data_IF_706538597834
#
_entry.id   IF_706538597834
#
_cell.length_a   1.000
_cell.length_b   1.000
_cell.length_c   1.000
_cell.angle_alpha   90.00
_cell.angle_beta   90.00
_cell.angle_gamma   90.00
#
_symmetry.space_group_name_H-M   'P 1'
#
loop_
_entity.id
_entity.type
_entity.pdbx_description
1 polymer ?
#
# COMPACT_ATOMS: atom_id res chain seq x y z
N UNK A 1 -24.63 -16.93 -46.00
CA UNK A 1 -24.20 -17.41 -44.67
C UNK A 1 -25.81 -17.47 -44.38
N UNK A 2 -26.35 -18.57 -43.73
CA UNK A 2 -27.48 -18.44 -43.32
C UNK A 2 -27.59 -17.99 -41.61
N UNK A 3 -29.03 -17.78 -41.28
CA UNK A 3 -29.37 -16.87 -40.44
C UNK A 3 -29.44 -17.79 -38.84
N UNK A 4 -29.33 -18.87 -38.95
CA UNK A 4 -29.52 -20.18 -38.23
C UNK A 4 -27.78 -20.13 -37.62
N UNK A 5 -26.62 -19.55 -38.51
CA UNK A 5 -24.86 -19.83 -37.95
C UNK A 5 -25.06 -18.33 -37.15
N UNK A 6 -25.79 -17.50 -37.63
CA UNK A 6 -25.42 -15.97 -37.00
C UNK A 6 -25.64 -16.02 -35.18
N UNK A 7 -26.69 -16.90 -34.79
CA UNK A 7 -27.50 -17.35 -33.38
C UNK A 7 -26.53 -17.57 -32.73
N UNK A 8 -26.17 -18.95 -33.42
CA UNK A 8 -24.91 -20.22 -32.96
C UNK A 8 -23.46 -18.89 -32.40
N UNK A 9 -23.18 -18.20 -33.02
CA UNK A 9 -22.44 -17.54 -33.03
C UNK A 9 -22.86 -16.62 -31.94
N UNK A 10 -23.68 -15.68 -31.93
CA UNK A 10 -23.88 -14.89 -30.66
C UNK A 10 -24.40 -15.84 -29.01
N UNK A 11 -24.75 -16.60 -29.32
CA UNK A 11 -25.06 -17.38 -27.80
C UNK A 11 -23.69 -17.96 -27.19
N UNK A 12 -22.59 -18.21 -27.86
CA UNK A 12 -21.45 -18.39 -27.33
C UNK A 12 -20.48 -17.22 -26.84
N UNK A 13 -20.66 -16.17 -27.62
CA UNK A 13 -20.01 -15.00 -27.35
C UNK A 13 -20.65 -14.29 -25.75
N UNK A 14 -22.38 -14.42 -25.50
CA UNK A 14 -22.97 -13.97 -24.56
C UNK A 14 -22.47 -15.16 -23.04
N UNK A 15 -22.25 -16.08 -23.64
CA UNK A 15 -21.89 -17.33 -22.41
C UNK A 15 -20.68 -16.70 -21.70
N UNK A 16 -19.49 -15.67 -22.46
CA UNK A 16 -18.36 -15.71 -22.07
C UNK A 16 -18.73 -14.49 -21.22
N UNK A 17 -19.48 -13.94 -21.35
CA UNK A 17 -19.57 -12.79 -20.25
C UNK A 17 -20.22 -12.81 -18.78
N UNK A 18 -20.64 -14.10 -18.40
CA UNK A 18 -21.29 -14.66 -17.25
C UNK A 18 -19.92 -15.86 -16.97
N UNK A 19 -18.81 -15.72 -16.74
CA UNK A 19 -17.70 -16.25 -15.65
C UNK A 19 -17.61 -15.18 -14.67
N UNK A 20 -17.59 -15.92 -13.53
CA UNK A 20 -17.15 -14.59 -12.86
C UNK A 20 -16.06 -14.16 -13.13
N UNK A 21 -15.55 -12.95 -13.37
CA UNK A 21 -14.22 -12.49 -13.66
C UNK A 21 -13.45 -13.16 -12.03
N UNK A 22 -13.03 -13.69 -11.91
CA UNK A 22 -12.17 -13.87 -10.98
C UNK A 22 -11.06 -12.62 -11.73
N UNK A 23 -11.24 -11.45 -10.64
CA UNK A 23 -10.30 -10.06 -10.95
C UNK A 23 -9.06 -10.78 -11.05
N UNK A 24 -8.40 -11.33 -11.40
CA UNK A 24 -6.81 -11.79 -11.50
C UNK A 24 -6.35 -9.99 -10.73
N UNK A 25 -6.15 -10.23 -9.59
CA UNK A 25 -5.42 -8.82 -9.24
C UNK A 25 -4.18 -9.01 -9.76
N UNK A 26 -3.82 -7.94 -10.31
CA UNK A 26 -2.45 -7.64 -11.32
C UNK A 26 -1.60 -8.08 -10.45
N UNK A 27 -0.91 -8.93 -10.29
CA UNK A 27 0.35 -9.07 -9.34
C UNK A 27 1.39 -8.29 -9.58
N UNK A 28 1.31 -6.91 -9.00
CA UNK A 28 2.46 -5.85 -9.75
C UNK A 28 3.55 -6.75 -9.41
N UNK A 29 4.03 -7.70 -8.12
CA UNK A 29 5.07 -8.72 -7.65
C UNK A 29 5.01 -9.77 -7.56
N UNK A 30 5.94 -10.61 -8.25
CA UNK A 30 5.54 -12.36 -7.92
C UNK A 30 5.84 -12.55 -7.03
N UNK A 31 4.73 -13.78 -5.97
CA UNK A 31 4.81 -14.07 -4.75
C UNK A 31 5.61 -14.67 -4.60
N UNK A 32 6.65 -14.47 -3.60
CA UNK A 32 7.40 -15.91 -3.12
C UNK A 32 6.92 -16.52 -2.87
N UNK A 33 6.98 -18.05 -3.08
CA UNK A 33 6.79 -19.30 -2.64
C UNK A 33 7.75 -19.15 -1.26
N UNK A 34 6.62 -19.33 -0.23
CA UNK A 34 7.59 -19.93 1.26
C UNK A 34 7.96 -18.21 1.92
N UNK A 35 7.69 -16.75 1.50
CA UNK A 35 7.93 -16.00 2.25
C UNK A 35 7.38 -15.96 3.71
N UNK A 36 7.94 -15.55 4.78
CA UNK A 36 7.80 -15.28 6.03
C UNK A 36 7.71 -13.92 6.57
N UNK A 37 7.60 -13.23 5.11
CA UNK A 37 7.65 -11.49 5.43
C UNK A 37 6.30 -11.03 4.85
N UNK A 38 5.59 -10.04 5.17
CA UNK A 38 4.70 -9.39 4.02
C UNK A 38 4.88 -7.90 4.54
N UNK A 39 4.33 -7.13 3.66
CA UNK A 39 4.54 -5.52 3.48
C UNK A 39 3.19 -5.55 2.99
N UNK A 40 1.82 -5.02 4.16
CA UNK A 40 0.43 -4.16 3.55
C UNK A 40 0.59 -2.81 3.38
N UNK A 41 -0.05 -2.41 2.42
CA UNK A 41 0.01 -0.90 2.01
C UNK A 41 -1.16 -0.29 2.18
N UNK A 42 -1.62 0.60 1.84
CA UNK A 42 -2.85 1.87 1.42
C UNK A 42 -2.23 2.57 0.81
N UNK A 43 -2.62 3.00 -0.38
CA UNK A 43 -2.46 4.21 -1.30
C UNK A 43 -3.46 4.46 -2.05
N UNK A 44 -3.50 6.02 -2.22
CA UNK A 44 -4.35 6.75 -3.34
C UNK A 44 -3.81 6.84 -4.32
N UNK A 45 -2.43 7.39 -4.58
CA UNK A 45 -1.87 7.53 -5.70
C UNK A 45 -0.81 7.03 -6.06
N UNK A 46 -0.45 5.69 -5.36
CA UNK A 46 0.55 4.65 -6.61
C UNK A 46 2.04 5.01 -5.28
N UNK A 47 2.77 6.25 -4.74
CA UNK A 47 3.71 6.10 -3.98
C UNK A 47 3.79 5.74 -2.81
N UNK A 48 2.82 4.87 -1.91
CA UNK A 48 3.06 3.67 -1.34
C UNK A 48 3.24 2.75 -1.44
N UNK A 49 2.49 2.26 -2.77
CA UNK A 49 3.20 1.35 -3.65
C UNK A 49 4.28 1.37 -3.87
N UNK A 50 5.16 1.97 -3.88
CA UNK A 50 6.34 2.32 -4.75
C UNK A 50 7.27 1.89 -3.50
N UNK A 51 6.97 2.90 -2.69
CA UNK A 51 7.88 2.32 -1.40
C UNK A 51 7.46 1.11 -0.83
N UNK A 52 6.81 0.76 -0.34
CA UNK A 52 6.76 -1.00 -0.38
C UNK A 52 7.08 -1.63 -0.57
N UNK A 53 7.34 -1.52 -2.32
CA UNK A 53 8.24 -2.19 -3.44
C UNK A 53 9.72 -1.95 -3.07
N UNK A 54 10.01 -0.66 -2.41
CA UNK A 54 11.75 -0.58 -2.71
C UNK A 54 12.32 -1.15 -1.18
N UNK A 55 10.89 -1.23 0.27
CA UNK A 55 11.88 -1.60 1.34
C UNK A 55 11.69 -3.04 1.03
N UNK A 56 10.92 -4.15 0.01
CA UNK A 56 10.75 -5.15 -0.08
C UNK A 56 12.24 -5.59 -0.61
N UNK A 57 12.49 -4.88 -1.36
CA UNK A 57 14.29 -4.57 -2.50
C UNK A 57 14.91 -4.94 -1.06
N UNK A 58 15.19 -3.22 -0.69
CA UNK A 58 16.05 -3.68 0.65
C UNK A 58 16.20 -4.63 1.64
N UNK A 59 15.14 -5.59 2.00
CA UNK A 59 14.61 -7.01 2.44
C UNK A 59 15.45 -8.62 1.46
N UNK A 60 16.17 -7.80 1.01
CA UNK A 60 16.45 -8.72 0.06
C UNK A 60 15.63 -9.67 -1.23
N UNK A 61 14.60 -9.19 -1.18
CA UNK A 61 13.67 -9.28 -1.71
C UNK A 61 12.47 -10.57 -1.57
N UNK A 62 12.58 -10.78 -0.10
CA UNK A 62 11.99 -12.07 0.42
C UNK A 62 10.67 -11.82 0.70
N UNK A 63 10.15 -10.79 0.76
CA UNK A 63 8.80 -10.17 0.81
C UNK A 63 8.05 -10.35 -0.15
N UNK A 64 6.73 -10.54 0.84
CA UNK A 64 5.72 -10.38 -0.60
C UNK A 64 5.04 -9.16 -0.02
N UNK A 65 4.20 -8.16 -1.04
CA UNK A 65 3.70 -6.79 -1.49
C UNK A 65 2.28 -7.05 -1.24
N UNK A 66 1.53 -6.33 -1.10
CA UNK A 66 0.14 -6.73 -0.82
C UNK A 66 -0.73 -5.00 -0.78
N UNK A 67 -1.38 -4.56 -1.91
CA UNK A 67 -2.37 -3.82 -1.70
C UNK A 67 -3.32 -4.25 -0.50
N UNK A 68 -4.00 -3.58 0.39
CA UNK A 68 -5.10 -3.63 1.36
C UNK A 68 -6.09 -3.80 0.63
N UNK A 69 -6.91 -3.38 -0.24
CA UNK A 69 -8.43 -3.59 -1.54
C UNK A 69 -7.90 -5.00 -2.17
N UNK A 70 -7.17 -5.68 -2.02
CA UNK A 70 -6.81 -7.13 -2.55
C UNK A 70 -7.34 -7.44 -1.53
N UNK A 71 -7.40 -7.26 -0.48
CA UNK A 71 -7.96 -8.20 1.29
C UNK A 71 -7.50 -9.40 1.57
N UNK A 72 -6.12 -9.31 1.33
CA UNK A 72 -5.12 -10.03 1.44
C UNK A 72 -5.23 -11.27 2.66
N UNK A 73 -5.29 -12.68 2.99
CA UNK A 73 -4.72 -13.35 3.60
C UNK A 73 -3.48 -13.43 4.18
N UNK A 74 -2.95 -12.84 5.51
CA UNK A 74 -1.96 -12.56 6.28
C UNK A 74 -1.79 -13.66 7.59
N UNK A 75 -2.47 -14.38 7.51
CA UNK A 75 -2.87 -15.52 8.56
C UNK A 75 -1.36 -16.25 7.96
N UNK A 76 -0.90 -16.87 7.33
CA UNK A 76 0.19 -17.51 7.36
C UNK A 76 1.61 -16.94 6.86
N UNK A 77 2.11 -15.43 7.36
CA UNK A 77 3.03 -15.10 7.53
C UNK A 77 3.31 -14.99 8.55
N UNK A 78 4.76 -14.68 9.50
CA UNK A 78 5.41 -14.34 10.76
C UNK A 78 5.88 -13.34 10.74
N UNK A 79 6.07 -12.13 9.91
CA UNK A 79 6.11 -11.55 9.90
C UNK A 79 5.49 -9.74 8.91
N UNK A 80 4.80 -8.88 9.40
CA UNK A 80 4.55 -7.73 8.68
C UNK A 80 5.02 -6.52 8.83
N UNK A 81 5.26 -5.91 7.81
CA UNK A 81 5.56 -4.29 7.96
C UNK A 81 4.16 -4.02 7.19
N UNK A 82 3.52 -2.42 7.67
CA UNK A 82 2.29 -2.02 7.81
C UNK A 82 2.44 -0.27 7.57
N UNK A 83 1.96 0.21 6.24
CA UNK A 83 2.11 1.15 6.05
C UNK A 83 1.28 1.73 5.22
N UNK A 84 1.58 2.58 4.53
CA UNK A 84 0.49 3.85 3.73
C UNK A 84 0.46 5.00 3.49
N UNK A 85 -0.06 5.88 2.83
CA UNK A 85 -0.21 7.57 2.42
C UNK A 85 -1.12 8.00 3.56
N UNK A 86 -0.41 9.58 4.23
CA UNK A 86 -1.03 9.93 4.86
C UNK A 86 -1.78 11.37 4.23
N UNK A 87 -2.90 11.36 5.04
CA UNK A 87 -3.88 12.64 4.11
C UNK A 87 -4.21 12.73 5.69
N UNK A 88 -4.86 13.76 5.80
CA UNK A 88 -5.09 14.77 7.38
C UNK A 88 -5.00 13.41 8.28
N UNK A 89 -3.57 13.37 8.63
CA UNK A 89 -2.93 12.31 9.92
C UNK A 89 -3.25 10.88 9.55
N UNK A 90 -4.71 10.55 8.55
CA UNK A 90 -4.87 9.00 8.86
C UNK A 90 -4.47 8.73 7.44
N UNK A 91 -4.50 7.33 7.33
CA UNK A 91 -4.12 6.06 6.65
C UNK A 91 -5.71 5.84 5.71
N UNK A 92 -5.25 5.72 4.41
CA UNK A 92 -6.75 5.17 3.41
C UNK A 92 -7.09 4.11 4.72
N UNK A 93 -9.02 4.89 4.20
CA UNK A 93 -10.11 4.08 4.99
C UNK A 93 -10.08 2.43 5.28
N UNK A 94 -9.81 2.05 4.25
CA UNK A 94 -9.53 0.36 3.70
C UNK A 94 -8.90 -0.17 4.62
N UNK A 95 -7.50 0.37 4.87
CA UNK A 95 -6.49 -0.04 5.38
C UNK A 95 -6.41 0.36 7.08
N UNK A 96 -7.48 1.31 7.47
CA UNK A 96 -7.94 1.32 8.94
C UNK A 96 -8.74 -0.10 9.25
N UNK A 97 -9.75 0.17 8.52
CA UNK A 97 -10.93 -0.85 8.55
C UNK A 97 -9.81 -2.45 8.62
N UNK A 98 -9.31 -2.59 7.59
CA UNK A 98 -8.35 -4.05 7.52
C UNK A 98 -7.98 -4.26 8.69
N UNK A 99 -6.79 -3.20 9.42
CA UNK A 99 -5.66 -3.10 10.55
C UNK A 99 -7.03 -3.47 11.46
N UNK A 100 -8.14 -2.68 11.91
CA UNK A 100 -8.96 -2.63 12.93
C UNK A 100 -9.85 -4.13 13.06
N UNK A 101 -10.17 -4.85 11.55
CA UNK A 101 -10.91 -6.12 11.67
C UNK A 101 -9.81 -7.11 12.08
N UNK A 102 -8.66 -7.22 11.75
CA UNK A 102 -7.73 -8.66 12.12
C UNK A 102 -6.48 -7.74 13.07
N UNK A 103 -6.77 -6.77 14.24
CA UNK A 103 -5.86 -6.51 15.02
C UNK A 103 -5.53 -7.91 15.59
N UNK A 104 -5.99 -8.77 16.48
CA UNK A 104 -5.88 -9.67 17.68
C UNK A 104 -4.68 -10.85 16.86
N UNK A 105 -4.82 -10.64 15.30
CA UNK A 105 -3.65 -11.86 14.66
C UNK A 105 -2.40 -10.65 14.43
N UNK A 106 -2.89 -9.57 14.05
CA UNK A 106 -1.54 -8.65 13.22
C UNK A 106 -0.62 -8.26 14.61
N UNK A 107 -1.43 -8.15 15.44
CA UNK A 107 -0.55 -7.13 16.59
C UNK A 107 0.73 -7.89 17.09
N UNK A 108 0.67 -9.19 16.59
CA UNK A 108 2.43 -9.83 17.25
C UNK A 108 3.12 -10.11 16.04
N UNK A 109 2.63 -9.85 14.82
CA UNK A 109 3.40 -10.25 13.46
C UNK A 109 3.88 -8.84 13.24
N UNK A 110 3.56 -7.70 13.71
CA UNK A 110 3.50 -6.64 12.98
C UNK A 110 5.58 -6.59 13.26
N UNK A 111 6.23 -5.70 12.25
CA UNK A 111 7.77 -5.42 12.88
C UNK A 111 8.33 -4.27 12.57
N UNK A 112 7.33 -3.27 11.73
CA UNK A 112 7.51 -2.07 11.30
C UNK A 112 6.43 -0.97 10.58
N UNK A 113 6.78 0.13 10.68
CA UNK A 113 5.69 0.63 10.43
C UNK A 113 6.40 1.98 9.37
N UNK A 114 5.55 2.34 8.19
CA UNK A 114 5.90 2.99 7.61
C UNK A 114 4.76 3.98 6.80
N UNK A 115 5.23 5.47 6.56
CA UNK A 115 3.80 6.14 6.26
C UNK A 115 4.71 7.06 4.98
N UNK A 116 3.83 7.41 3.99
CA UNK A 116 4.07 7.99 3.10
C UNK A 116 3.80 9.60 2.87
N UNK A 117 4.31 10.29 3.25
CA UNK A 117 3.46 12.20 3.59
C UNK A 117 3.87 12.69 2.35
N UNK A 118 2.35 13.28 1.73
CA UNK A 118 2.82 14.42 0.83
C UNK A 118 3.06 15.55 1.35
N UNK A 119 3.80 15.71 2.57
CA UNK A 119 4.68 16.77 3.08
C UNK A 119 6.12 17.36 2.21
N UNK A 120 5.95 17.88 1.68
CA UNK A 120 6.25 18.15 0.46
C UNK A 120 8.18 18.44 0.19
N UNK A 121 8.63 19.13 0.99
CA UNK A 121 9.80 20.11 0.82
C UNK A 121 10.41 19.57 1.96
N UNK A 122 9.79 19.42 3.16
CA UNK A 122 10.75 19.26 4.25
C UNK A 122 10.10 18.01 4.91
N UNK A 123 11.24 17.69 5.62
CA UNK A 123 11.20 15.97 6.69
C UNK A 123 9.81 16.87 7.43
N UNK A 124 8.97 15.33 8.34
CA UNK A 124 8.03 15.41 9.03
C UNK A 124 8.49 16.39 10.40
N UNK A 125 7.69 16.81 11.01
CA UNK A 125 7.73 17.54 12.16
C UNK A 125 7.41 16.39 13.37
N UNK A 126 8.33 16.36 14.14
CA UNK A 126 8.07 15.20 15.77
C UNK A 126 6.66 15.54 15.89
N UNK A 127 5.96 16.32 15.96
CA UNK A 127 4.26 16.10 16.08
C UNK A 127 3.76 15.80 15.15
N UNK A 128 4.32 15.67 13.73
CA UNK A 128 3.36 15.12 12.79
C UNK A 128 3.89 13.01 12.55
N UNK A 129 5.19 13.34 12.99
CA UNK A 129 5.58 12.17 13.44
C UNK A 129 4.75 10.81 14.25
N UNK A 130 4.66 11.93 15.66
CA UNK A 130 3.73 10.76 16.39
C UNK A 130 2.04 10.64 15.69
N UNK A 131 1.90 11.80 15.17
CA UNK A 131 0.16 11.53 14.78
C UNK A 131 0.05 10.12 13.85
N UNK A 132 0.88 10.37 12.98
CA UNK A 132 1.01 9.22 11.89
C UNK A 132 1.29 7.97 12.69
N UNK A 133 2.39 7.68 13.98
CA UNK A 133 2.35 6.30 13.97
C UNK A 133 2.20 5.97 15.67
N UNK A 134 2.46 7.01 16.60
CA UNK A 134 1.73 6.67 18.34
C UNK A 134 0.27 6.95 17.98
N UNK A 135 -0.10 8.21 17.51
CA UNK A 135 -1.75 8.26 17.39
C UNK A 135 -2.82 7.77 16.56
N UNK A 136 -2.25 7.26 15.46
CA UNK A 136 -2.93 6.70 14.36
C UNK A 136 -2.71 4.98 14.26
N UNK A 137 -1.58 4.61 13.14
CA UNK A 137 -1.01 3.27 13.43
C UNK A 137 -0.68 2.61 14.41
N UNK A 138 -0.50 2.85 15.61
CA UNK A 138 0.12 1.87 16.78
C UNK A 138 -1.43 1.93 17.78
N UNK A 139 -2.41 3.06 17.79
CA UNK A 139 -3.68 2.66 18.28
C UNK A 139 -4.56 1.41 17.87
N UNK A 140 -4.27 1.47 16.42
CA UNK A 140 -4.96 0.61 15.20
C UNK A 140 -4.74 -0.70 15.34
N UNK A 141 -3.62 -1.23 15.26
CA UNK A 141 -2.50 -2.19 15.11
C UNK A 141 -2.28 -2.66 16.34
N UNK A 142 -2.19 -2.01 17.86
CA UNK A 142 -1.52 -1.87 19.31
C UNK A 142 -0.17 -2.68 19.43
N UNK A 143 0.78 -2.43 18.60
CA UNK A 143 1.69 -2.94 18.35
C UNK A 143 2.84 -1.54 18.22
N UNK A 144 3.51 -1.57 19.74
CA UNK A 144 4.21 -0.79 20.06
C UNK A 144 5.72 -0.32 19.80
N UNK A 145 7.10 0.31 19.87
CA UNK A 145 7.77 0.03 20.32
C UNK A 145 9.01 -0.47 18.47
N UNK A 146 8.21 -0.38 17.91
CA UNK A 146 8.70 -0.75 16.17
C UNK A 146 9.54 0.54 15.10
N UNK A 147 10.46 -0.20 15.01
CA UNK A 147 11.01 0.67 13.72
C UNK A 147 10.03 1.42 12.87
N UNK A 148 9.79 2.55 12.66
CA UNK A 148 8.77 3.27 11.95
C UNK A 148 9.90 4.68 10.67
N UNK A 149 9.46 4.92 9.93
CA UNK A 149 9.72 5.57 8.87
C UNK A 149 8.78 6.45 8.11
N UNK A 150 9.42 7.61 8.09
CA UNK A 150 8.36 8.60 7.00
C UNK A 150 8.78 8.83 6.16
N UNK A 151 8.38 8.55 4.81
CA UNK A 151 8.82 8.86 3.39
C UNK A 151 8.42 10.22 3.04
N UNK A 152 8.75 11.11 2.40
CA UNK A 152 8.02 12.34 1.55
C UNK A 152 7.35 11.47 0.03
N UNK A 153 6.27 12.27 0.08
CA UNK A 153 5.98 10.83 -1.29
C UNK A 153 5.58 12.43 -2.83
N UNK A 154 5.05 11.95 -3.63
CA UNK A 154 4.66 12.89 -4.87
C UNK A 154 3.41 13.52 -4.86
N UNK A 155 3.24 14.62 -5.97
CA UNK A 155 1.88 14.69 -6.26
C UNK A 155 2.35 13.95 -8.17
N UNK A 156 1.51 13.47 -8.44
CA UNK A 156 1.33 13.06 -10.06
C UNK A 156 0.14 13.13 -10.31
N UNK A 157 -0.15 13.87 -11.37
CA UNK A 157 -1.93 14.65 -11.56
C UNK A 157 -2.45 12.99 -12.27
N UNK A 158 -1.28 12.33 -13.15
CA UNK A 158 -2.18 11.34 -13.68
C UNK A 158 -2.40 10.24 -12.74
N UNK A 159 -2.20 9.97 -11.89
CA UNK A 159 -2.29 9.13 -11.03
C UNK A 159 -3.55 9.53 -9.38
N UNK A 160 -3.86 10.51 -9.82
CA UNK A 160 -4.94 11.02 -9.04
C UNK A 160 -6.50 10.87 -9.31
N UNK A 161 -7.50 10.28 -8.57
CA UNK A 161 -8.86 10.56 -8.86
C UNK A 161 -9.23 12.00 -9.35
N UNK A 162 -10.08 12.38 -10.20
CA UNK A 162 -10.65 13.46 -10.65
C UNK A 162 -10.94 14.74 -9.80
N UNK A 163 -11.49 14.12 -9.07
CA UNK A 163 -12.40 15.15 -7.88
C UNK A 163 -10.97 15.73 -6.87
N UNK A 164 -10.44 14.43 -6.36
CA UNK A 164 -8.98 15.25 -5.63
C UNK A 164 -7.66 16.26 -6.59
N UNK A 165 -7.88 15.53 -7.74
CA UNK A 165 -6.99 16.75 -8.99
C UNK A 165 -6.91 17.66 -8.87
N UNK A 166 -8.72 17.95 -9.43
CA UNK A 166 -9.54 18.79 -9.49
C UNK A 166 -9.28 20.05 -8.01
N UNK A 167 -9.23 19.75 -6.92
CA UNK A 167 -9.15 20.20 -5.91
C UNK A 167 -7.72 20.62 -5.44
N UNK A 168 -6.71 19.94 -5.48
CA UNK A 168 -5.38 19.98 -5.59
C UNK A 168 -5.01 20.98 -6.45
N UNK A 169 -5.16 20.96 -7.42
CA UNK A 169 -4.97 22.50 -8.84
C UNK A 169 -5.93 23.44 -8.37
N UNK A 170 -6.42 23.83 -7.58
CA UNK A 170 -7.12 25.14 -7.16
C UNK A 170 -6.71 25.94 -5.99
N UNK A 171 -5.11 24.98 -5.52
CA UNK A 171 -4.59 25.76 -4.66
C UNK A 171 -3.16 26.31 -5.57
N UNK A 172 -2.89 27.56 -4.90
CA UNK A 172 -1.98 28.49 -5.93
C UNK A 172 -0.76 27.62 -5.50
N UNK A 173 0.41 27.70 -6.75
CA UNK A 173 1.39 27.40 -6.83
C UNK A 173 1.40 25.36 -6.55
N UNK A 174 0.39 24.83 -6.93
CA UNK A 174 0.33 23.62 -6.70
C UNK A 174 0.87 22.96 -7.95
N UNK A 175 2.20 21.93 -8.05
CA UNK A 175 2.88 21.31 -9.01
C UNK A 175 2.81 20.07 -8.77
N UNK A 176 3.39 19.18 -9.81
CA UNK A 176 4.04 17.74 -9.20
C UNK A 176 5.37 18.10 -8.97
N UNK A 177 5.72 17.18 -8.10
CA UNK A 177 7.04 16.39 -7.65
C UNK A 177 6.90 15.48 -7.65
N UNK A 178 8.41 14.40 -7.27
CA UNK A 178 8.49 13.18 -6.66
C UNK A 178 9.66 13.59 -5.68
N UNK A 179 9.75 13.29 -4.22
CA UNK A 179 10.61 13.76 -3.18
C UNK A 179 10.79 12.04 -2.61
N UNK A 180 9.94 11.00 -3.05
CA UNK A 180 10.00 9.61 -2.76
C UNK A 180 11.23 9.20 -3.33
N UNK A 181 12.13 8.78 -2.32
CA UNK A 181 13.78 8.47 -2.60
C UNK A 181 14.01 6.89 -2.65
N UNK A 182 13.89 6.17 -3.50
CA UNK A 182 14.32 4.33 -3.61
C UNK A 182 15.22 4.03 -2.28
N UNK A 183 16.64 4.81 -2.24
CA UNK A 183 17.70 4.27 -1.30
C UNK A 183 17.12 4.31 0.08
N UNK A 184 16.43 5.60 0.56
CA UNK A 184 15.58 5.95 2.10
C UNK A 184 14.58 4.28 2.17
N UNK A 185 14.23 4.31 1.33
CA UNK A 185 12.97 3.36 1.51
C UNK A 185 13.75 1.62 1.55
N UNK A 186 14.74 1.63 0.63
CA UNK A 186 15.88 0.52 0.81
C UNK A 186 16.62 0.28 2.18
N UNK A 187 16.88 1.42 2.85
CA UNK A 187 17.65 1.71 4.17
C UNK A 187 16.35 1.18 5.18
N UNK A 188 15.51 1.41 4.66
CA UNK A 188 14.20 1.18 6.49
C UNK A 188 14.12 -0.55 6.23
N UNK A 189 14.24 -1.09 4.96
CA UNK A 189 13.97 -2.90 4.60
C UNK A 189 15.23 -2.87 5.51
N UNK A 190 16.64 -2.81 5.36
CA UNK A 190 17.77 -2.96 5.93
C UNK A 190 17.36 -3.05 7.28
N UNK A 191 16.59 -1.67 8.25
CA UNK A 191 16.48 -1.48 9.48
C UNK A 191 15.70 -2.25 9.76
N UNK A 192 14.45 -2.95 9.35
CA UNK A 192 13.69 -3.86 9.81
C UNK A 192 14.39 -5.15 10.18
N UNK A 193 15.12 -5.67 9.11
CA UNK A 193 15.84 -7.02 9.38
C UNK A 193 16.74 -6.92 10.58
N UNK A 194 17.97 -5.71 10.61
CA UNK A 194 18.60 -5.47 11.51
C UNK A 194 17.73 -5.82 13.08
N UNK A 195 17.16 -5.32 13.06
CA UNK A 195 15.96 -4.78 14.68
C UNK A 195 15.49 -6.18 14.90
N UNK A 196 15.86 -7.91 13.98
CA UNK A 196 14.96 -8.92 14.29
C UNK A 196 16.44 -9.41 14.43
N UNK A 197 17.66 -9.47 14.73
CA UNK A 197 19.10 -9.89 14.94
C UNK A 197 19.04 -9.80 16.67
#
# INVERSE_FOLDING_TARGET
MEKRDFFKTSLLAAGALLLPRKMFALEYYPTTKNAEWAILYGSWCGSSRDASVWISEGMNGVVNVFDVRENPDLSKYKYIVVGGSIRSNVTPKELQDYLTAHKGELKNKIRGYFAVCGNMKQPVTQVQYKNFFDNHLVKLTGAEGLPSKVFLGRITWGLMEPDVRKQMQSFPNMEEYDNLKRSECMAFGQEILAAMK
#
